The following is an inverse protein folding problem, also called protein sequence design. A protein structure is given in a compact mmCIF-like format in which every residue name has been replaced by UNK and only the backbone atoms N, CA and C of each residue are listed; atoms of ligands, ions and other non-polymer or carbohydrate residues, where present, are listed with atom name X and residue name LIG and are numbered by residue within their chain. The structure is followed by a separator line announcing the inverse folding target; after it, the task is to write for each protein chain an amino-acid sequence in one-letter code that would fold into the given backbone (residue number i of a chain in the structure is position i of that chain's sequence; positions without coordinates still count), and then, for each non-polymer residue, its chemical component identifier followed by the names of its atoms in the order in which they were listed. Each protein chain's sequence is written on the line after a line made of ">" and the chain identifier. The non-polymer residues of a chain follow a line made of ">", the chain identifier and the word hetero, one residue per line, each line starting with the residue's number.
data_IF_121212827909
#
_entry.id   IF_121212827909
#
_cell.length_a   1.000
_cell.length_b   1.000
_cell.length_c   1.000
_cell.angle_alpha   90.00
_cell.angle_beta   90.00
_cell.angle_gamma   90.00
#
_symmetry.space_group_name_H-M   'P 1'
#
loop_
_entity.id
_entity.type
_entity.pdbx_description
1 polymer ?
#
# COMPACT_ATOMS: atom_id res chain seq x y z
N UNK A 1 -24.12 -41.20 33.38
CA UNK A 1 -24.85 -40.47 34.84
C UNK A 1 -25.67 -39.00 33.61
N UNK A 2 -26.47 -38.48 32.94
CA UNK A 2 -27.90 -38.53 33.15
C UNK A 2 -28.12 -38.27 31.69
N UNK A 3 -28.70 -38.89 30.51
CA UNK A 3 -29.89 -38.81 30.38
C UNK A 3 -30.93 -37.59 29.99
N UNK A 4 -31.07 -37.24 28.51
CA UNK A 4 -32.60 -37.44 27.84
C UNK A 4 -33.39 -36.29 28.34
N UNK A 5 -34.48 -35.69 27.68
CA UNK A 5 -35.58 -36.43 26.37
C UNK A 5 -35.85 -35.05 25.37
N UNK A 6 -36.21 -34.77 24.77
CA UNK A 6 -37.10 -35.37 23.46
C UNK A 6 -38.63 -34.56 23.56
N UNK A 7 -38.52 -34.60 21.92
CA UNK A 7 -39.97 -34.15 21.52
C UNK A 7 -41.19 -33.15 21.47
N UNK A 8 -41.69 -32.48 20.63
CA UNK A 8 -42.61 -32.38 20.27
C UNK A 8 -43.42 -30.89 21.25
N UNK A 9 -44.21 -30.29 19.76
CA UNK A 9 -45.47 -30.08 19.48
C UNK A 9 -46.07 -29.46 17.77
N UNK A 10 -46.64 -30.22 16.89
CA UNK A 10 -47.31 -29.78 16.21
C UNK A 10 -48.34 -29.31 16.07
N UNK A 11 -48.66 -27.99 14.92
CA UNK A 11 -50.60 -27.72 14.44
C UNK A 11 -51.09 -26.40 15.12
N UNK A 12 -51.24 -25.51 13.94
CA UNK A 12 -52.61 -25.22 13.98
C UNK A 12 -51.92 -23.84 13.46
N UNK A 13 -52.98 -23.44 11.72
CA UNK A 13 -53.95 -23.51 11.24
C UNK A 13 -53.83 -22.84 9.77
N UNK A 14 -54.56 -24.41 8.67
CA UNK A 14 -55.58 -24.02 8.37
C UNK A 14 -56.15 -22.37 7.70
N UNK A 15 -55.95 -22.42 6.53
CA UNK A 15 -56.55 -22.43 4.95
C UNK A 15 -57.62 -21.54 5.10
N UNK A 16 -57.53 -20.56 3.80
CA UNK A 16 -58.46 -20.27 3.48
C UNK A 16 -58.31 -20.18 1.33
N UNK A 17 -58.87 -20.32 1.22
CA UNK A 17 -58.73 -21.34 -0.67
C UNK A 17 -60.08 -19.81 -0.95
N UNK A 18 -59.72 -18.97 -1.79
CA UNK A 18 -59.95 -17.93 -2.29
C UNK A 18 -60.90 -18.75 -3.71
N UNK A 19 -62.07 -19.15 -3.83
CA UNK A 19 -63.01 -19.36 -5.34
C UNK A 19 -62.95 -18.22 -6.22
N UNK A 20 -62.32 -18.58 -7.68
CA UNK A 20 -62.73 -17.88 -8.66
C UNK A 20 -63.68 -18.12 -8.94
N UNK A 21 -64.47 -16.24 -9.81
CA UNK A 21 -65.63 -16.43 -9.71
C UNK A 21 -65.12 -15.50 -11.70
N UNK A 22 -65.45 -15.67 -12.49
CA UNK A 22 -65.22 -15.40 -13.92
C UNK A 22 -66.86 -14.18 -14.22
N UNK A 23 -66.97 -13.34 -14.37
CA UNK A 23 -67.45 -12.39 -15.17
C UNK A 23 -67.26 -11.50 -15.87
N UNK A 24 -67.58 -11.39 -16.63
CA UNK A 24 -67.22 -10.61 -17.96
C UNK A 24 -66.90 -8.72 -18.13
N UNK A 25 -65.84 -7.75 -17.74
CA UNK A 25 -66.27 -6.67 -18.45
C UNK A 25 -65.27 -6.24 -18.90
N UNK A 26 -65.82 -5.72 -20.17
CA UNK A 26 -65.67 -5.17 -21.24
C UNK A 26 -65.07 -3.76 -20.69
N UNK A 27 -63.80 -3.75 -20.43
CA UNK A 27 -62.59 -2.33 -20.37
C UNK A 27 -61.98 -1.71 -21.38
N UNK A 28 -63.01 -0.63 -22.18
CA UNK A 28 -62.55 0.17 -23.50
C UNK A 28 -60.86 0.99 -22.87
N UNK A 29 -59.94 0.62 -23.55
CA UNK A 29 -58.52 0.63 -23.86
C UNK A 29 -58.92 2.37 -24.24
N UNK A 30 -58.27 3.03 -22.76
CA UNK A 30 -58.49 4.48 -23.30
C UNK A 30 -56.45 5.29 -23.09
N UNK A 31 -55.98 4.70 -24.16
CA UNK A 31 -54.55 4.77 -24.20
C UNK A 31 -54.33 6.44 -23.20
N UNK A 32 -53.95 6.30 -21.79
CA UNK A 32 -53.13 7.42 -21.32
C UNK A 32 -51.78 7.97 -21.47
N UNK A 33 -51.64 8.98 -22.39
CA UNK A 33 -50.25 9.03 -22.48
C UNK A 33 -49.74 9.71 -21.07
N UNK A 34 -49.06 8.91 -21.22
CA UNK A 34 -48.21 9.69 -19.43
C UNK A 34 -46.97 10.73 -19.82
N UNK A 35 -47.58 11.80 -19.66
CA UNK A 35 -45.77 12.96 -19.98
C UNK A 35 -44.76 12.56 -19.53
N UNK A 36 -43.73 12.55 -20.22
CA UNK A 36 -42.33 12.07 -19.37
C UNK A 36 -41.91 12.46 -18.48
N UNK A 37 -41.64 12.32 -17.49
CA UNK A 37 -41.11 13.07 -16.35
C UNK A 37 -39.73 13.40 -17.05
N UNK A 38 -39.54 14.84 -16.11
CA UNK A 38 -38.35 15.43 -16.83
C UNK A 38 -36.83 14.88 -16.14
N UNK A 39 -35.90 14.36 -17.22
CA UNK A 39 -34.66 13.85 -16.74
C UNK A 39 -34.48 15.38 -15.88
N UNK A 40 -34.11 15.45 -14.56
CA UNK A 40 -33.24 16.16 -13.89
C UNK A 40 -31.86 16.14 -14.19
N UNK A 41 -31.39 17.45 -14.63
CA UNK A 41 -29.82 17.14 -15.33
C UNK A 41 -28.85 17.13 -14.10
N UNK A 42 -28.32 15.92 -14.70
CA UNK A 42 -27.08 15.45 -13.66
C UNK A 42 -26.23 16.76 -13.54
N UNK A 43 -26.15 16.77 -12.11
CA UNK A 43 -25.30 17.87 -11.28
C UNK A 43 -23.77 17.52 -12.06
N UNK A 44 -23.33 18.18 -13.08
CA UNK A 44 -21.80 18.97 -13.59
C UNK A 44 -21.26 18.91 -12.09
N UNK A 45 -20.67 17.88 -11.65
CA UNK A 45 -19.71 18.44 -10.42
C UNK A 45 -18.87 19.76 -10.77
N UNK A 46 -19.13 21.04 -9.89
CA UNK A 46 -18.21 21.71 -10.23
C UNK A 46 -16.44 21.95 -10.01
N UNK A 47 -16.25 22.50 -11.30
CA UNK A 47 -14.65 22.14 -11.69
C UNK A 47 -14.17 22.70 -10.25
N UNK A 48 -13.45 22.23 -9.86
CA UNK A 48 -12.37 22.26 -9.07
C UNK A 48 -11.51 23.77 -9.01
N UNK A 49 -12.07 24.97 -8.05
CA UNK A 49 -11.75 26.53 -8.07
C UNK A 49 -10.88 26.91 -7.14
N UNK A 50 -9.46 27.31 -7.49
CA UNK A 50 -8.89 28.36 -6.11
C UNK A 50 -9.57 29.72 -6.18
N UNK A 51 -10.14 30.00 -4.90
CA UNK A 51 -10.62 30.93 -4.25
C UNK A 51 -9.04 32.41 -4.13
N UNK A 52 -9.34 32.99 -5.38
CA UNK A 52 -7.99 34.63 -4.94
C UNK A 52 -8.86 35.50 -4.26
N UNK A 53 -8.18 36.30 -3.37
CA UNK A 53 -8.92 37.32 -3.36
C UNK A 53 -7.79 38.44 -3.96
N UNK A 54 -8.80 39.44 -4.24
CA UNK A 54 -8.23 40.12 -5.50
C UNK A 54 -7.91 41.37 -4.56
N UNK A 55 -6.69 41.85 -5.20
CA UNK A 55 -5.76 42.85 -4.75
C UNK A 55 -6.38 44.17 -5.07
N UNK A 56 -5.68 45.28 -4.63
CA UNK A 56 -5.47 46.79 -5.36
C UNK A 56 -5.11 46.72 -7.08
N UNK A 57 -5.54 46.93 -8.03
CA UNK A 57 -4.84 46.86 -9.13
C UNK A 57 -4.90 45.71 -9.77
N UNK A 58 -5.67 44.35 -9.35
CA UNK A 58 -6.03 43.26 -10.27
C UNK A 58 -6.66 43.64 -11.34
N UNK A 59 -6.28 42.81 -12.66
CA UNK A 59 -7.33 43.09 -13.54
C UNK A 59 -7.13 41.35 -14.28
N UNK A 60 -8.04 41.06 -14.84
CA UNK A 60 -8.57 39.65 -15.25
C UNK A 60 -7.23 39.14 -16.24
N UNK A 61 -6.50 40.33 -16.72
CA UNK A 61 -5.62 39.38 -17.56
C UNK A 61 -3.91 40.09 -16.96
N UNK A 62 -3.86 40.36 -15.51
CA UNK A 62 -2.77 40.61 -15.23
C UNK A 62 -2.57 39.23 -14.30
N UNK A 63 -3.75 38.64 -13.51
CA UNK A 63 -4.33 37.49 -13.23
C UNK A 63 -3.63 36.21 -13.91
N UNK A 64 -4.10 36.38 -15.62
CA UNK A 64 -3.72 35.68 -16.24
C UNK A 64 -2.37 35.16 -16.91
N UNK A 65 -1.53 36.36 -16.71
CA UNK A 65 -0.57 36.44 -16.86
C UNK A 65 0.53 36.00 -15.66
N UNK A 66 0.08 36.04 -14.14
CA UNK A 66 0.60 35.84 -13.01
C UNK A 66 0.57 34.45 -13.00
N UNK A 67 -1.09 33.95 -12.60
CA UNK A 67 -0.85 32.46 -12.41
C UNK A 67 -1.48 31.53 -13.14
N UNK A 68 -1.94 32.04 -14.37
CA UNK A 68 -2.52 30.81 -15.56
C UNK A 68 -0.97 30.47 -16.41
N UNK A 69 -1.36 29.59 -16.80
CA UNK A 69 -0.53 29.00 -18.25
C UNK A 69 -0.85 30.05 -19.11
N UNK A 70 0.22 29.75 -19.98
CA UNK A 70 -0.13 31.29 -21.24
C UNK A 70 -0.62 30.47 -22.26
N UNK A 71 -1.34 29.69 -22.06
CA UNK A 71 -2.31 29.23 -23.21
C UNK A 71 -3.84 28.66 -22.74
N UNK A 72 -3.74 29.12 -21.14
CA UNK A 72 -5.11 29.11 -20.91
C UNK A 72 -5.96 30.48 -21.01
N UNK A 73 -7.42 29.93 -21.37
CA UNK A 73 -8.56 30.52 -21.76
C UNK A 73 -8.79 31.41 -20.78
N UNK A 74 -8.86 32.96 -20.91
CA UNK A 74 -9.03 33.70 -19.03
C UNK A 74 -10.91 33.85 -19.32
N UNK A 75 -11.46 33.95 -20.62
CA UNK A 75 -12.58 33.55 -20.45
C UNK A 75 -13.69 32.87 -20.18
N UNK A 76 -12.87 32.04 -19.72
CA UNK A 76 -13.27 30.43 -18.60
C UNK A 76 -13.31 30.87 -16.99
N UNK A 77 -12.57 31.59 -16.72
CA UNK A 77 -12.80 32.42 -15.46
C UNK A 77 -13.71 33.84 -15.37
N UNK A 78 -13.83 34.65 -16.27
CA UNK A 78 -14.49 35.33 -16.95
C UNK A 78 -16.16 35.06 -17.08
N UNK A 79 -16.45 33.81 -17.60
CA UNK A 79 -18.04 33.46 -17.11
C UNK A 79 -18.13 32.77 -15.89
N UNK A 80 -17.23 32.31 -15.78
CA UNK A 80 -17.44 31.52 -13.86
C UNK A 80 -17.58 32.45 -13.00
N UNK A 81 -17.04 33.57 -13.18
CA UNK A 81 -17.12 34.42 -12.05
C UNK A 81 -18.69 35.76 -12.20
N UNK A 82 -18.90 35.84 -13.94
CA UNK A 82 -19.87 36.41 -14.23
C UNK A 82 -19.39 37.77 -14.08
N UNK A 83 -18.06 38.45 -15.00
CA UNK A 83 -17.19 39.56 -14.93
C UNK A 83 -17.74 39.96 -16.05
N UNK A 84 -18.34 41.28 -16.12
CA UNK A 84 -18.79 41.68 -17.21
C UNK A 84 -17.63 42.93 -17.72
N UNK A 85 -17.82 42.84 -18.73
CA UNK A 85 -16.97 43.96 -19.63
C UNK A 85 -17.55 45.72 -19.66
N UNK A 86 -16.64 45.89 -18.42
CA UNK A 86 -15.53 47.06 -17.91
C UNK A 86 -14.62 46.25 -16.84
N UNK A 87 -15.52 45.16 -15.99
CA UNK A 87 -14.92 44.77 -14.73
C UNK A 87 -13.65 43.93 -15.42
N UNK A 88 -13.45 43.51 -16.08
CA UNK A 88 -12.07 42.78 -16.64
C UNK A 88 -10.92 43.50 -16.42
N UNK A 89 -10.64 45.69 -16.93
CA UNK A 89 -10.01 45.83 -16.55
C UNK A 89 -9.42 46.17 -15.13
N UNK A 90 -10.92 46.18 -14.23
CA UNK A 90 -10.90 46.35 -13.38
C UNK A 90 -11.68 45.66 -11.88
N UNK A 91 -10.75 44.90 -11.83
CA UNK A 91 -11.55 44.08 -10.51
C UNK A 91 -12.01 44.86 -9.10
N UNK A 92 -12.74 44.11 -8.06
CA UNK A 92 -13.15 44.91 -7.15
C UNK A 92 -12.56 44.48 -5.76
N UNK A 93 -11.43 45.21 -5.32
CA UNK A 93 -10.30 44.75 -4.75
C UNK A 93 -10.89 44.73 -3.20
N UNK A 94 -10.92 43.00 -2.19
CA UNK A 94 -11.31 42.96 -1.36
C UNK A 94 -12.21 41.41 -1.70
N UNK A 95 -13.21 41.29 -2.80
CA UNK A 95 -13.75 40.41 -3.91
C UNK A 95 -12.90 38.93 -4.04
N UNK A 96 -13.76 37.75 -4.17
CA UNK A 96 -12.70 36.88 -4.49
C UNK A 96 -13.35 36.30 -6.13
N UNK A 97 -12.44 35.82 -6.22
CA UNK A 97 -12.54 35.30 -8.05
C UNK A 97 -12.33 34.08 -7.91
N UNK A 98 -12.57 33.06 -8.12
CA UNK A 98 -12.77 31.25 -8.47
C UNK A 98 -11.62 31.01 -9.61
N UNK A 99 -11.10 30.59 -9.95
CA UNK A 99 -9.63 30.33 -10.85
C UNK A 99 -9.55 28.73 -11.12
N UNK A 100 -10.46 28.13 -11.88
CA UNK A 100 -10.54 27.03 -12.42
C UNK A 100 -9.00 26.37 -12.36
N UNK A 101 -8.73 24.80 -11.34
CA UNK A 101 -7.10 24.64 -10.61
C UNK A 101 -6.40 24.06 -12.67
N UNK A 102 -6.94 23.82 -13.43
CA UNK A 102 -6.76 22.90 -14.57
C UNK A 102 -6.76 24.74 -15.55
N UNK A 103 -6.79 25.89 -15.14
CA UNK A 103 -5.95 27.19 -15.71
C UNK A 103 -5.19 27.35 -15.46
N UNK A 104 -4.49 26.54 -13.39
CA UNK A 104 -3.46 27.46 -12.85
C UNK A 104 -2.12 26.85 -14.13
N UNK A 105 -0.86 27.72 -13.50
CA UNK A 105 0.26 27.62 -14.24
C UNK A 105 1.43 26.47 -13.19
N UNK A 106 1.53 25.26 -13.22
CA UNK A 106 2.18 24.50 -12.59
C UNK A 106 3.88 25.34 -12.51
N UNK A 107 3.89 25.06 -10.89
CA UNK A 107 5.40 25.35 -10.23
C UNK A 107 5.99 24.00 -10.02
N UNK A 108 7.42 24.25 -10.51
CA UNK A 108 8.07 22.92 -9.93
C UNK A 108 8.31 22.33 -8.51
N UNK A 109 8.31 21.50 -7.64
CA UNK A 109 8.44 21.71 -6.60
C UNK A 109 9.16 20.50 -6.19
N UNK A 110 10.15 20.18 -5.22
CA UNK A 110 11.26 18.98 -4.92
C UNK A 110 10.11 17.90 -4.52
N UNK A 111 10.59 17.04 -4.57
CA UNK A 111 10.39 15.28 -3.72
C UNK A 111 11.50 14.88 -3.30
N UNK A 112 11.60 13.81 -1.80
CA UNK A 112 12.31 13.48 -1.07
C UNK A 112 12.81 12.41 -0.99
N UNK A 113 13.79 11.85 -1.30
CA UNK A 113 13.99 10.48 -0.86
C UNK A 113 14.13 10.01 0.57
N UNK A 114 13.38 9.82 1.44
CA UNK A 114 13.62 9.14 2.85
C UNK A 114 14.76 8.22 3.08
N UNK A 115 14.50 6.97 2.41
CA UNK A 115 15.09 5.87 2.49
C UNK A 115 15.41 5.09 1.37
N UNK A 116 16.15 4.46 1.02
CA UNK A 116 16.86 3.33 0.48
C UNK A 116 17.50 2.30 0.58
N UNK A 117 17.10 1.40 0.63
CA UNK A 117 17.35 -0.47 1.01
C UNK A 117 17.34 -0.97 -0.44
N UNK A 118 18.93 -1.91 -0.69
CA UNK A 118 19.07 -2.30 -2.18
C UNK A 118 19.73 -1.79 -3.21
N UNK A 119 19.62 -1.78 -3.93
CA UNK A 119 20.29 -1.38 -5.30
C UNK A 119 18.70 -0.67 -6.01
N UNK A 120 18.76 1.03 -6.03
CA UNK A 120 18.19 1.61 -6.00
C UNK A 120 18.90 2.49 -7.38
N UNK A 121 18.25 3.01 -8.57
CA UNK A 121 18.80 4.11 -9.47
C UNK A 121 17.83 4.73 -9.42
N UNK A 122 18.31 5.91 -10.31
CA UNK A 122 17.56 7.29 -10.45
C UNK A 122 17.69 7.53 -12.40
N UNK A 123 16.70 7.32 -13.10
CA UNK A 123 17.43 7.78 -14.37
C UNK A 123 16.56 9.10 -14.65
N UNK A 124 17.90 10.14 -15.38
CA UNK A 124 17.52 11.45 -15.73
C UNK A 124 17.48 11.45 -17.71
N UNK A 125 16.60 12.22 -17.97
CA UNK A 125 16.46 12.04 -19.94
C UNK A 125 17.92 12.97 -19.98
N UNK A 126 18.70 12.19 -20.70
CA UNK A 126 20.28 12.40 -21.33
C UNK A 126 21.74 12.36 -19.86
N UNK A 127 20.88 11.65 -18.95
CA UNK A 127 22.11 11.61 -18.07
C UNK A 127 22.24 9.83 -18.13
N UNK A 128 23.01 9.29 -17.49
CA UNK A 128 23.22 7.67 -16.90
C UNK A 128 22.72 7.43 -15.85
N UNK A 129 22.42 6.29 -15.99
CA UNK A 129 21.10 5.96 -14.31
C UNK A 129 22.32 6.32 -13.35
N UNK A 130 21.99 7.01 -12.31
CA UNK A 130 22.82 7.21 -11.17
C UNK A 130 22.27 6.62 -9.97
N UNK A 131 23.13 6.09 -8.75
CA UNK A 131 22.64 5.09 -7.84
C UNK A 131 21.71 6.20 -6.83
N UNK A 132 20.64 5.97 -6.20
CA UNK A 132 19.76 6.64 -5.51
C UNK A 132 20.58 6.59 -4.14
N UNK A 133 20.34 7.61 -3.64
CA UNK A 133 20.78 7.47 -1.92
C UNK A 133 19.58 8.36 -1.04
N UNK A 134 19.56 8.54 0.04
CA UNK A 134 18.46 9.30 1.07
C UNK A 134 18.95 10.61 0.91
N UNK A 135 17.77 11.28 1.22
CA UNK A 135 17.89 12.69 0.75
C UNK A 135 18.05 13.46 -0.93
N UNK A 136 18.19 12.46 -1.49
CA UNK A 136 18.41 12.76 -3.03
C UNK A 136 17.04 13.88 -2.94
N UNK A 137 17.25 14.75 -3.72
CA UNK A 137 15.60 15.65 -4.04
C UNK A 137 15.60 15.02 -5.66
N UNK A 138 14.18 14.40 -5.49
CA UNK A 138 13.78 14.33 -6.55
C UNK A 138 12.63 15.53 -7.67
N UNK A 139 12.50 15.92 -8.86
CA UNK A 139 11.93 16.45 -9.34
C UNK A 139 10.76 15.89 -10.79
N UNK A 140 9.84 16.40 -11.31
CA UNK A 140 9.19 15.96 -12.69
C UNK A 140 10.01 15.19 -13.17
N UNK A 141 9.51 14.33 -14.03
CA UNK A 141 10.31 13.73 -15.03
C UNK A 141 11.32 12.90 -15.07
N UNK A 142 11.90 13.03 -13.62
CA UNK A 142 12.57 11.69 -12.67
C UNK A 142 11.98 10.46 -12.64
N UNK A 143 13.25 8.87 -12.99
CA UNK A 143 12.34 8.39 -13.18
C UNK A 143 13.22 7.15 -11.83
N UNK A 144 12.75 6.19 -11.40
CA UNK A 144 13.26 5.51 -10.16
C UNK A 144 13.52 4.08 -10.29
N UNK A 145 14.10 3.60 -10.40
CA UNK A 145 14.14 1.88 -10.50
C UNK A 145 14.59 1.11 -9.48
N UNK A 146 14.11 0.05 -8.74
CA UNK A 146 14.69 -0.74 -7.51
C UNK A 146 14.49 -2.20 -8.55
N UNK A 147 15.75 -2.93 -8.30
CA UNK A 147 16.03 -3.67 -8.30
C UNK A 147 15.45 -5.10 -7.44
N UNK A 148 16.26 -6.12 -7.19
CA UNK A 148 15.54 -7.55 -6.50
C UNK A 148 15.73 -7.15 -4.96
N UNK A 149 15.30 -7.55 -4.17
CA UNK A 149 15.39 -7.05 -2.96
C UNK A 149 15.48 -5.42 -2.29
N UNK A 150 15.17 -4.70 -3.82
CA UNK A 150 15.19 -3.38 -3.39
C UNK A 150 14.41 -2.61 -3.22
N UNK A 151 14.30 -1.40 -1.95
CA UNK A 151 12.89 -0.44 -1.71
C UNK A 151 13.68 1.07 -1.95
N UNK A 152 12.59 2.12 -1.92
CA UNK A 152 12.79 3.09 -1.86
C UNK A 152 11.69 3.88 -1.19
N UNK A 153 11.96 4.60 0.04
CA UNK A 153 10.57 5.63 0.06
C UNK A 153 10.76 7.23 -0.19
N UNK A 154 9.83 7.32 -0.48
CA UNK A 154 9.52 8.89 -1.06
C UNK A 154 8.93 9.46 -0.03
N UNK A 155 9.06 10.87 -0.48
CA UNK A 155 7.97 12.13 0.42
C UNK A 155 7.75 13.35 -0.69
N UNK A 156 6.38 13.44 -0.98
CA UNK A 156 6.29 14.25 -2.16
C UNK A 156 5.91 15.80 -0.89
N UNK A 157 5.45 16.67 -1.99
CA UNK A 157 5.19 18.13 -1.06
C UNK A 157 4.16 18.40 -0.86
N UNK A 158 3.22 17.35 -0.90
CA UNK A 158 1.64 17.06 -0.69
C UNK A 158 1.47 16.31 0.35
N UNK A 159 2.76 16.29 0.91
CA UNK A 159 2.77 15.12 2.24
C UNK A 159 2.22 13.75 2.07
N UNK A 160 2.28 13.02 1.23
CA UNK A 160 1.90 11.69 0.50
C UNK A 160 3.21 11.29 0.61
N UNK A 161 3.76 9.99 1.08
CA UNK A 161 4.36 9.02 1.16
C UNK A 161 4.15 7.71 0.32
N UNK A 162 5.13 7.55 -0.92
CA UNK A 162 5.48 6.54 -1.53
C UNK A 162 6.37 5.55 -1.06
N UNK A 163 6.16 3.97 -0.50
CA UNK A 163 7.02 3.03 -1.24
C UNK A 163 6.99 2.28 -2.39
N UNK A 164 7.66 2.44 -3.16
CA UNK A 164 8.45 1.19 -4.10
C UNK A 164 8.61 0.30 -3.25
N UNK A 165 8.23 -1.01 -3.75
CA UNK A 165 8.62 -2.34 -3.81
C UNK A 165 10.07 -2.68 -4.53
N UNK A 166 10.15 -3.87 -4.53
CA UNK A 166 11.33 -4.80 -5.51
C UNK A 166 11.04 -4.70 -6.78
N UNK A 167 11.70 -4.37 -7.70
CA UNK A 167 11.27 -4.70 -9.27
C UNK A 167 10.31 -3.68 -9.86
N UNK A 168 10.81 -2.49 -9.31
CA UNK A 168 9.62 -1.36 -9.95
C UNK A 168 10.14 0.14 -10.61
N UNK A 169 9.45 0.03 -11.56
CA UNK A 169 10.08 1.65 -12.45
C UNK A 169 8.57 2.26 -12.15
N UNK A 170 9.10 3.33 -11.75
CA UNK A 170 8.32 4.68 -11.34
C UNK A 170 8.79 5.75 -11.89
N UNK A 171 7.73 6.76 -12.53
CA UNK A 171 8.28 7.99 -13.11
C UNK A 171 7.24 8.74 -12.36
N UNK A 172 7.83 9.97 -11.91
CA UNK A 172 7.26 11.10 -11.82
C UNK A 172 7.02 11.98 -12.76
N UNK A 173 5.52 11.72 -13.00
CA UNK A 173 5.30 12.31 -14.11
C UNK A 173 5.27 14.09 -14.31
N UNK A 174 4.55 14.34 -13.28
CA UNK A 174 4.33 15.50 -12.75
C UNK A 174 4.69 15.57 -11.42
N UNK A 175 5.25 17.04 -10.66
CA UNK A 175 5.17 16.90 -9.29
C UNK A 175 5.45 19.19 -9.08
N UNK A 176 4.75 19.69 -8.87
CA UNK A 176 4.25 20.51 -8.93
C UNK A 176 3.17 21.58 -7.88
N UNK A 177 3.49 22.61 -8.00
CA UNK A 177 2.11 23.37 -6.49
C UNK A 177 1.13 24.13 -8.06
N UNK A 178 0.15 24.21 -7.87
CA UNK A 178 -0.71 25.26 -8.64
C UNK A 178 -0.71 26.29 -8.32
N UNK A 179 -0.48 27.73 -9.41
CA UNK A 179 -0.10 29.22 -9.44
C UNK A 179 0.28 29.15 -7.98
N UNK A 180 -0.67 30.37 -7.35
CA UNK A 180 -0.61 31.28 -5.82
C UNK A 180 -1.41 29.81 -4.75
N UNK A 181 -1.99 28.66 -5.65
CA UNK A 181 -2.96 28.40 -5.07
C UNK A 181 -2.58 27.45 -3.70
N UNK A 182 -1.44 26.89 -3.49
CA UNK A 182 -0.60 26.16 -2.68
C UNK A 182 -1.46 24.84 -2.38
N UNK A 183 -2.12 24.18 -4.07
CA UNK A 183 -2.46 23.17 -3.98
C UNK A 183 -1.08 22.22 -4.88
N UNK A 184 -0.85 21.17 -4.43
CA UNK A 184 0.30 20.15 -4.85
C UNK A 184 -0.43 19.01 -6.25
N UNK A 185 -0.07 19.37 -7.06
CA UNK A 185 -0.37 17.96 -8.17
C UNK A 185 0.95 17.13 -8.27
N UNK A 186 0.49 15.85 -7.63
CA UNK A 186 1.70 15.12 -8.18
C UNK A 186 0.89 13.77 -8.97
N UNK A 187 1.59 13.57 -10.29
CA UNK A 187 1.36 12.32 -10.67
C UNK A 187 2.22 11.36 -11.38
N UNK A 188 2.15 10.29 -10.90
CA UNK A 188 2.93 9.31 -10.69
C UNK A 188 2.67 8.18 -11.54
N UNK A 189 3.55 7.32 -12.55
CA UNK A 189 3.69 6.41 -13.40
C UNK A 189 4.34 5.15 -12.84
N UNK A 190 3.67 4.40 -12.57
CA UNK A 190 3.92 3.38 -12.06
C UNK A 190 3.86 2.12 -13.81
N UNK A 191 5.41 2.13 -13.83
CA UNK A 191 5.12 1.06 -15.53
C UNK A 191 5.50 -0.32 -15.33
N UNK A 192 5.92 -0.88 -13.67
CA UNK A 192 6.37 -1.95 -13.31
C UNK A 192 6.38 -2.07 -11.86
N UNK A 193 6.14 -2.96 -10.67
CA UNK A 193 6.70 -3.23 -9.14
C UNK A 193 5.30 -3.05 -8.72
N UNK A 194 5.51 -2.28 -7.54
CA UNK A 194 4.53 -1.82 -6.47
C UNK A 194 4.93 -0.99 -5.62
N UNK A 195 3.92 -0.41 -5.27
CA UNK A 195 3.95 1.04 -4.16
C UNK A 195 2.73 0.92 -3.39
N UNK A 196 3.71 0.75 -1.59
CA UNK A 196 2.43 1.13 -0.73
C UNK A 196 2.58 2.61 -0.19
N UNK A 197 1.27 3.16 -0.47
CA UNK A 197 0.95 4.53 -0.57
C UNK A 197 0.30 5.40 0.54
N UNK A 198 0.74 6.18 1.43
CA UNK A 198 0.05 7.05 2.15
C UNK A 198 -0.08 8.48 1.90
N UNK A 199 -1.56 8.76 1.70
CA UNK A 199 -1.93 10.13 1.45
C UNK A 199 -2.92 10.61 2.56
N UNK A 200 -1.80 12.22 3.30
CA UNK A 200 -2.53 12.50 4.10
C UNK A 200 -3.86 13.07 3.60
N UNK A 201 -4.98 12.86 5.11
CA UNK A 201 -6.05 13.66 4.56
C UNK A 201 -6.07 15.13 4.19
N UNK A 202 -6.86 15.35 3.33
CA UNK A 202 -7.09 16.95 2.89
C UNK A 202 -8.15 17.27 2.09
N UNK A 203 -7.90 18.43 1.44
CA UNK A 203 -9.04 19.56 0.73
C UNK A 203 -10.11 18.44 -0.30
N UNK A 204 -11.02 18.81 -0.84
CA UNK A 204 -11.71 18.56 -1.62
C UNK A 204 -10.73 17.88 -3.16
N UNK A 205 -9.71 18.30 -3.49
CA UNK A 205 -9.38 17.92 -4.95
C UNK A 205 -8.23 17.03 -4.30
N UNK A 206 -8.02 15.82 -5.10
CA UNK A 206 -6.95 14.68 -5.36
C UNK A 206 -5.99 15.83 -5.39
N UNK A 207 -5.04 15.37 -4.30
CA UNK A 207 -3.59 15.79 -4.47
C UNK A 207 -2.53 14.30 -5.32
N UNK A 208 -3.11 13.32 -5.29
CA UNK A 208 -2.20 12.13 -6.00
C UNK A 208 -3.00 11.35 -7.00
N UNK A 209 -2.14 11.41 -8.08
CA UNK A 209 -2.53 10.39 -9.37
C UNK A 209 -1.55 9.12 -9.00
N UNK A 210 -1.94 7.98 -9.65
CA UNK A 210 -1.22 7.17 -9.39
C UNK A 210 -1.43 6.44 -10.76
N UNK A 211 -0.82 6.02 -12.06
CA UNK A 211 -1.12 5.79 -13.57
C UNK A 211 -0.56 4.70 -13.73
N UNK A 212 -0.68 3.49 -13.99
CA UNK A 212 -0.38 2.51 -14.76
C UNK A 212 -0.68 2.18 -16.00
N UNK A 213 -0.15 1.16 -16.67
CA UNK A 213 -0.66 1.44 -18.29
C UNK A 213 -1.99 0.73 -18.68
N UNK A 214 -2.55 0.06 -17.59
CA UNK A 214 -4.11 -0.26 -17.81
C UNK A 214 -5.48 0.57 -17.00
N UNK A 215 -4.75 0.85 -15.93
CA UNK A 215 -6.02 2.11 -14.78
C UNK A 215 -5.28 2.99 -14.64
N UNK A 216 -5.71 4.35 -14.41
CA UNK A 216 -5.28 5.48 -13.58
C UNK A 216 -5.92 5.44 -12.13
N UNK A 217 -5.43 5.84 -11.15
CA UNK A 217 -5.65 5.86 -9.82
C UNK A 217 -5.68 7.44 -9.27
N UNK A 218 -6.67 7.93 -8.80
CA UNK A 218 -6.82 9.02 -8.07
C UNK A 218 -7.78 8.73 -6.91
N UNK A 219 -6.67 9.35 -5.79
CA UNK A 219 -6.61 9.43 -4.56
C UNK A 219 -6.96 10.37 -3.81
N UNK A 220 -7.56 10.49 -2.50
CA UNK A 220 -7.32 11.22 -1.39
C UNK A 220 -7.31 10.87 -0.18
N UNK A 221 -6.57 11.07 0.85
CA UNK A 221 -6.89 10.85 2.24
C UNK A 221 -6.43 9.51 2.78
N UNK A 222 -6.26 8.59 1.68
CA UNK A 222 -6.17 7.05 1.68
C UNK A 222 -4.78 6.32 1.70
N UNK A 223 -4.90 5.17 2.78
CA UNK A 223 -3.89 4.24 2.63
C UNK A 223 -4.13 3.15 1.61
N UNK A 224 -3.39 3.43 0.54
CA UNK A 224 -3.68 1.96 -0.46
C UNK A 224 -2.07 1.41 -1.36
N UNK A 225 -2.70 0.47 -1.50
CA UNK A 225 -1.45 -0.67 -2.49
C UNK A 225 -1.59 -0.51 -4.02
N UNK A 226 -0.78 -0.33 -4.50
CA UNK A 226 -1.04 -0.65 -6.22
C UNK A 226 0.53 -1.74 -6.76
N UNK A 227 -0.03 -2.71 -7.31
CA UNK A 227 1.10 -3.38 -8.50
C UNK A 227 0.46 -3.40 -9.85
N UNK A 228 1.61 -3.15 -10.63
CA UNK A 228 1.69 -3.53 -11.97
C UNK A 228 2.58 -4.46 -12.18
N UNK A 229 2.17 -6.06 -12.94
CA UNK A 229 3.28 -6.79 -13.39
C UNK A 229 2.46 -7.65 -14.34
N UNK A 230 2.68 -8.23 -15.25
CA UNK A 230 2.43 -9.14 -16.24
C UNK A 230 0.75 -9.01 -16.80
N UNK A 231 0.84 -7.29 -17.22
CA UNK A 231 -0.31 -6.73 -17.45
C UNK A 231 -1.76 -6.03 -16.66
N UNK A 232 -1.21 -7.04 -15.70
CA UNK A 232 -2.53 -6.61 -14.58
C UNK A 232 -2.11 -5.77 -13.58
N UNK A 233 -3.15 -4.78 -13.30
CA UNK A 233 -3.07 -3.82 -12.29
C UNK A 233 -3.55 -4.41 -11.31
N UNK A 234 -3.01 -4.01 -9.94
CA UNK A 234 -3.88 -4.66 -8.55
C UNK A 234 -4.14 -3.40 -8.28
N UNK A 235 -5.31 -2.74 -7.63
CA UNK A 235 -5.27 -1.84 -6.32
C UNK A 235 -5.96 -2.46 -4.98
N UNK A 236 -5.39 -2.21 -3.86
CA UNK A 236 -6.12 -2.59 -2.76
C UNK A 236 -6.02 -1.16 -1.29
N UNK A 237 -7.02 -0.89 -1.09
CA UNK A 237 -7.26 0.09 -0.13
C UNK A 237 -7.64 -0.38 1.31
N UNK A 238 -6.46 -0.17 2.18
CA UNK A 238 -6.58 -0.50 3.57
C UNK A 238 -7.57 0.54 4.31
N UNK A 239 -7.47 1.89 4.18
CA UNK A 239 -8.23 2.71 4.61
C UNK A 239 -8.53 4.25 3.56
N UNK A 240 -9.96 4.77 3.72
CA UNK A 240 -10.59 5.89 3.24
C UNK A 240 -10.91 5.22 1.35
N UNK A 241 -11.02 5.76 0.43
CA UNK A 241 -11.42 5.57 -0.66
C UNK A 241 -10.99 5.50 -2.13
N UNK A 242 -10.05 4.84 -3.12
CA UNK A 242 -9.33 5.32 -4.04
C UNK A 242 -10.53 5.38 -5.77
N UNK A 243 -10.39 6.42 -6.21
CA UNK A 243 -11.20 5.92 -7.66
C UNK A 243 -10.12 4.99 -8.77
N UNK A 244 -10.18 3.60 -9.06
CA UNK A 244 -9.55 2.85 -9.75
C UNK A 244 -10.17 3.32 -11.09
N UNK A 245 -9.83 3.84 -11.90
CA UNK A 245 -10.81 4.27 -13.07
C UNK A 245 -11.63 4.94 -12.91
N UNK A 246 -12.91 4.19 -13.47
CA UNK A 246 -14.68 4.39 -13.24
C UNK A 246 -14.90 3.60 -11.74
N UNK A 247 -14.30 3.16 -11.29
CA UNK A 247 -14.72 2.06 -10.08
C UNK A 247 -14.14 3.06 -8.61
N UNK A 248 -15.29 2.94 -7.67
CA UNK A 248 -14.51 3.26 -6.37
C UNK A 248 -14.26 1.99 -5.21
N UNK A 249 -13.30 2.41 -4.91
CA UNK A 249 -12.78 1.40 -4.29
C UNK A 249 -13.06 1.76 -2.72
N UNK A 250 -13.64 1.17 -1.82
CA UNK A 250 -13.35 1.71 -0.30
C UNK A 250 -12.61 0.21 0.55
N UNK A 251 -12.20 0.97 1.62
CA UNK A 251 -11.83 1.15 2.47
C UNK A 251 -12.06 -0.99 3.01
N UNK A 252 -10.69 -1.78 3.04
CA UNK A 252 -11.01 -3.31 2.73
C UNK A 252 -11.31 -3.80 1.39
N UNK A 253 -11.50 -3.20 0.61
CA UNK A 253 -12.02 -3.75 -0.94
C UNK A 253 -10.32 -3.42 -1.64
N UNK A 254 -10.40 -4.58 -3.24
CA UNK A 254 -9.64 -4.14 -3.86
C UNK A 254 -10.28 -5.33 -5.15
N UNK A 255 -9.59 -4.65 -6.37
CA UNK A 255 -9.73 -4.98 -7.55
C UNK A 255 -8.76 -5.29 -8.46
N UNK A 256 -9.12 -5.30 -9.85
CA UNK A 256 -8.08 -5.83 -10.55
C UNK A 256 -8.47 -5.34 -11.95
N UNK A 257 -7.72 -4.76 -13.05
CA UNK A 257 -7.27 -4.19 -14.16
C UNK A 257 -6.53 -5.16 -15.31
N UNK A 258 -6.96 -5.01 -15.93
CA UNK A 258 -6.25 -5.38 -17.70
C UNK A 258 -6.60 -5.18 -18.58
N UNK A 259 -6.09 -4.94 -19.88
CA UNK A 259 -6.07 -3.98 -20.89
C UNK A 259 -7.87 -4.75 -21.11
N UNK A 260 -8.21 -6.23 -21.24
CA UNK A 260 -9.63 -6.33 -21.55
C UNK A 260 -10.77 -5.67 -20.27
N UNK A 261 -10.54 -5.13 -19.50
CA UNK A 261 -11.29 -4.98 -18.55
C UNK A 261 -11.16 -4.83 -16.89
N UNK A 262 -11.98 -4.47 -16.17
CA UNK A 262 -11.45 -4.45 -14.89
C UNK A 262 -12.48 -5.40 -14.20
N UNK A 263 -12.19 -5.96 -13.08
CA UNK A 263 -13.14 -6.53 -12.43
C UNK A 263 -13.73 -6.13 -11.29
N UNK A 264 -14.78 -5.91 -11.00
CA UNK A 264 -15.92 -5.68 -9.55
C UNK A 264 -14.96 -5.91 -8.37
N UNK A 265 -15.26 -4.73 -7.35
CA UNK A 265 -14.44 -4.84 -6.32
C UNK A 265 -14.76 -5.95 -5.33
N UNK A 266 -14.06 -6.42 -4.46
CA UNK A 266 -13.97 -7.69 -4.08
C UNK A 266 -13.11 -7.70 -2.37
N UNK A 267 -13.91 -7.68 -1.20
CA UNK A 267 -13.40 -7.55 -0.02
C UNK A 267 -11.50 -8.58 -0.08
N UNK A 268 -10.70 -7.57 0.48
CA UNK A 268 -9.62 -8.15 0.79
C UNK A 268 -9.32 -9.63 1.69
N UNK A 269 -8.91 -10.10 1.39
CA UNK A 269 -8.70 -11.44 2.42
C UNK A 269 -8.61 -10.93 3.59
N UNK A 270 -8.70 -11.41 5.21
CA UNK A 270 -8.41 -11.30 6.11
C UNK A 270 -7.05 -11.36 6.66
N UNK A 271 -6.72 -10.86 7.83
CA UNK A 271 -5.46 -11.00 8.08
C UNK A 271 -4.73 -11.93 8.48
N UNK A 272 -4.08 -12.86 7.77
CA UNK A 272 -3.39 -14.61 8.83
C UNK A 272 -3.54 -14.48 10.06
N UNK A 273 -3.84 -15.71 10.22
CA UNK A 273 -3.55 -16.13 11.51
C UNK A 273 -1.92 -16.42 11.93
N UNK A 274 -1.60 -15.55 13.13
CA UNK A 274 -0.33 -15.63 13.37
C UNK A 274 0.44 -16.06 14.67
N UNK A 275 -0.77 -17.18 15.52
CA UNK A 275 -0.62 -17.76 16.69
C UNK A 275 0.25 -18.55 16.57
N UNK A 276 1.29 -18.73 17.26
CA UNK A 276 2.07 -19.95 17.09
C UNK A 276 2.98 -19.66 16.42
N UNK A 277 3.33 -18.35 15.53
CA UNK A 277 4.11 -18.35 15.10
C UNK A 277 5.73 -18.00 15.87
N UNK A 278 6.87 -18.79 15.45
CA UNK A 278 8.19 -18.29 16.16
C UNK A 278 8.47 -16.79 16.12
N UNK A 279 8.07 -16.37 17.01
CA UNK A 279 9.02 -15.13 17.42
C UNK A 279 10.53 -14.89 17.61
N UNK A 280 11.05 -15.73 17.31
CA UNK A 280 13.24 -15.58 17.63
C UNK A 280 13.02 -16.78 16.60
N UNK A 281 14.30 -16.29 16.20
CA UNK A 281 14.49 -17.38 14.52
C UNK A 281 16.26 -17.36 15.62
N UNK A 282 16.54 -18.16 16.08
CA UNK A 282 18.04 -18.37 16.63
C UNK A 282 19.09 -19.50 15.71
N UNK A 283 18.63 -19.95 14.91
CA UNK A 283 19.28 -21.32 13.81
C UNK A 283 19.22 -20.98 12.09
N UNK A 284 20.91 -21.47 11.93
CA UNK A 284 20.34 -21.31 10.30
C UNK A 284 20.05 -22.85 10.04
N UNK A 285 19.29 -22.67 8.63
CA UNK A 285 18.54 -21.77 7.30
C UNK A 285 17.87 -21.20 8.35
N UNK A 286 17.55 -19.85 8.14
CA UNK A 286 16.50 -18.96 8.58
C UNK A 286 15.33 -19.29 8.52
N UNK A 287 14.74 -20.35 8.90
CA UNK A 287 12.92 -21.00 8.46
C UNK A 287 12.15 -20.41 9.34
N UNK A 288 10.91 -19.81 8.91
CA UNK A 288 9.73 -19.62 9.75
C UNK A 288 8.58 -20.87 8.71
N UNK A 289 8.70 -22.04 9.76
CA UNK A 289 7.05 -22.37 9.70
C UNK A 289 5.97 -21.48 9.34
N UNK A 290 5.10 -21.37 8.38
CA UNK A 290 3.96 -20.91 8.25
C UNK A 290 2.44 -21.69 8.14
N UNK A 291 1.68 -21.70 8.40
CA UNK A 291 0.31 -22.49 9.10
C UNK A 291 -0.45 -22.45 7.39
N UNK A 292 -1.10 -23.58 7.22
CA UNK A 292 -1.69 -23.76 5.64
C UNK A 292 -2.37 -22.77 5.28
N UNK A 293 -2.37 -22.49 3.92
CA UNK A 293 -3.30 -21.53 3.05
C UNK A 293 -4.47 -21.97 3.56
N UNK A 294 -5.10 -20.94 3.96
CA UNK A 294 -6.64 -20.78 4.24
C UNK A 294 -7.46 -20.81 2.86
N UNK A 295 -8.76 -21.07 2.56
CA UNK A 295 -9.39 -21.49 1.43
C UNK A 295 -9.69 -19.32 0.75
N UNK A 296 -9.29 -19.41 -0.25
CA UNK A 296 -9.00 -18.26 -1.00
C UNK A 296 -8.00 -17.66 -1.27
N UNK A 297 -7.07 -17.81 -0.52
CA UNK A 297 -5.77 -17.61 -0.47
C UNK A 297 -4.65 -18.85 -1.51
N UNK A 298 -3.96 -17.85 -2.17
CA UNK A 298 -2.60 -18.76 -2.97
C UNK A 298 -1.27 -18.52 -2.71
N UNK A 299 -1.17 -17.52 -2.00
CA UNK A 299 0.33 -17.22 -0.67
C UNK A 299 0.17 -16.76 -0.06
N UNK A 300 1.22 -16.44 0.98
CA UNK A 300 1.86 -15.70 1.68
C UNK A 300 2.40 -14.34 1.07
N UNK A 301 2.68 -13.13 1.38
CA UNK A 301 3.50 -12.41 1.00
C UNK A 301 3.98 -12.15 2.76
N UNK A 302 5.63 -12.48 2.63
CA UNK A 302 6.09 -11.76 3.92
C UNK A 302 7.23 -10.47 4.03
N UNK A 303 7.07 -9.47 4.78
CA UNK A 303 7.86 -8.24 5.15
C UNK A 303 8.67 -8.11 5.94
N UNK A 304 9.80 -8.21 6.05
CA UNK A 304 10.62 -7.56 7.01
C UNK A 304 10.90 -6.29 7.45
N UNK A 305 10.84 -5.65 8.20
CA UNK A 305 11.02 -4.09 8.58
C UNK A 305 11.55 -3.84 9.75
N UNK A 306 12.54 -3.24 9.78
CA UNK A 306 13.34 -3.33 10.36
C UNK A 306 12.99 -2.43 11.95
N UNK A 307 12.83 -3.07 13.08
CA UNK A 307 12.28 -2.16 14.11
C UNK A 307 13.31 -1.13 14.96
N UNK A 308 14.62 -1.31 15.08
CA UNK A 308 15.86 -1.07 15.80
C UNK A 308 15.76 0.31 15.39
N UNK A 309 15.68 1.02 13.91
CA UNK A 309 15.42 2.31 13.45
C UNK A 309 14.19 2.63 13.79
N UNK A 310 14.23 3.12 14.97
CA UNK A 310 12.89 4.21 15.13
C UNK A 310 12.65 4.92 14.20
N UNK A 311 11.17 5.54 13.72
CA UNK A 311 11.43 5.67 12.23
C UNK A 311 10.95 7.38 13.23
N UNK A 312 11.80 8.58 13.22
CA UNK A 312 11.45 9.88 13.47
C UNK A 312 10.23 10.40 13.64
N UNK A 313 9.17 9.54 12.82
CA UNK A 313 7.91 10.45 12.74
C UNK A 313 7.21 8.86 12.68
N UNK A 314 5.49 8.77 13.55
CA UNK A 314 5.60 8.21 13.56
C UNK A 314 4.05 7.13 12.25
N UNK A 315 4.24 7.95 10.94
CA UNK A 315 4.03 7.58 10.25
C UNK A 315 5.09 7.01 9.26
N UNK A 316 6.13 6.99 9.70
CA UNK A 316 7.12 6.10 9.37
C UNK A 316 7.79 4.62 9.29
N UNK A 317 6.70 4.03 9.49
CA UNK A 317 6.99 2.73 9.82
C UNK A 317 7.08 1.97 9.22
N UNK A 318 6.93 2.22 7.85
CA UNK A 318 6.64 1.48 6.23
C UNK A 318 7.94 1.96 5.80
N UNK A 319 9.22 3.01 6.18
CA UNK A 319 9.93 3.52 5.34
C UNK A 319 11.44 2.19 5.32
N UNK A 320 10.92 1.69 6.25
CA UNK A 320 12.63 0.57 6.81
C UNK A 320 12.63 -1.05 6.13
N UNK A 321 11.74 -1.25 5.14
CA UNK A 321 11.44 -2.72 4.31
C UNK A 321 13.29 -3.01 4.03
N UNK A 322 13.64 -4.35 4.39
CA UNK A 322 14.31 -5.16 4.54
C UNK A 322 14.28 -6.36 3.41
N UNK A 323 13.04 -7.18 3.79
CA UNK A 323 12.86 -7.73 3.02
C UNK A 323 11.54 -8.30 2.59
N UNK A 324 11.01 -8.88 1.60
CA UNK A 324 9.61 -9.04 0.58
C UNK A 324 9.93 -10.19 0.04
N UNK A 325 8.96 -11.18 0.43
CA UNK A 325 9.43 -12.67 0.04
C UNK A 325 7.28 -12.66 -0.04
N UNK A 326 7.67 -13.61 -1.10
CA UNK A 326 6.24 -14.45 -1.47
C UNK A 326 6.10 -15.95 -1.62
N UNK A 327 5.26 -16.46 -1.05
CA UNK A 327 5.68 -18.19 -0.96
C UNK A 327 4.33 -18.34 -0.30
N UNK A 328 4.27 -19.77 -1.26
CA UNK A 328 3.15 -20.49 -1.61
C UNK A 328 3.34 -21.67 -0.63
N UNK A 329 4.59 -21.97 -0.17
CA UNK A 329 5.00 -23.28 0.51
C UNK A 329 4.89 -22.97 2.08
N UNK A 330 4.97 -24.69 2.95
CA UNK A 330 4.35 -24.49 4.61
C UNK A 330 5.90 -23.40 5.14
N UNK A 331 6.67 -23.74 4.81
CA UNK A 331 8.13 -22.73 5.20
C UNK A 331 8.31 -21.55 4.32
N UNK A 332 8.55 -20.29 4.84
CA UNK A 332 9.07 -18.90 4.34
C UNK A 332 10.79 -19.22 4.98
N UNK A 333 11.68 -18.89 3.80
CA UNK A 333 13.14 -19.20 4.35
C UNK A 333 13.86 -17.77 3.90
N UNK A 334 14.64 -17.28 4.45
CA UNK A 334 15.75 -16.15 4.41
C UNK A 334 16.92 -16.38 3.93
N UNK A 335 17.59 -15.42 2.92
CA UNK A 335 19.09 -15.67 3.35
C UNK A 335 19.76 -15.47 4.64
N UNK A 336 20.88 -16.57 4.72
CA UNK A 336 21.46 -16.29 5.78
C UNK A 336 22.39 -15.37 5.96
N UNK A 337 22.65 -14.45 4.90
CA UNK A 337 23.14 -12.84 4.92
C UNK A 337 22.13 -11.71 5.72
N UNK A 338 20.75 -12.12 5.92
CA UNK A 338 20.14 -11.68 6.24
C UNK A 338 20.24 -11.49 7.89
N UNK A 339 20.94 -9.68 8.53
CA UNK A 339 21.46 -9.49 9.60
C UNK A 339 20.69 -10.33 10.68
N UNK A 340 21.67 -10.07 12.15
CA UNK A 340 20.65 -10.32 13.16
C UNK A 340 20.33 -8.92 14.11
N UNK A 341 19.34 -9.04 14.43
CA UNK A 341 18.23 -7.66 14.96
C UNK A 341 17.34 -8.01 15.17
N UNK A 342 16.21 -6.85 15.82
CA UNK A 342 14.72 -6.70 16.04
C UNK A 342 14.02 -6.49 14.94
N UNK A 343 12.81 -7.11 14.30
CA UNK A 343 12.15 -6.92 13.23
C UNK A 343 10.41 -7.18 13.46
N UNK A 344 9.96 -5.90 12.63
CA UNK A 344 8.34 -6.45 12.49
C UNK A 344 8.22 -7.04 11.54
N UNK A 345 7.55 -8.20 11.46
CA UNK A 345 7.57 -9.25 10.63
C UNK A 345 5.75 -9.02 10.22
N UNK A 346 5.53 -8.35 8.71
CA UNK A 346 4.26 -8.38 8.58
C UNK A 346 3.90 -9.36 7.17
N UNK A 347 2.86 -10.10 7.88
CA UNK A 347 2.64 -11.59 6.92
C UNK A 347 0.54 -10.67 6.18
N UNK A 348 0.83 -11.01 4.84
CA UNK A 348 -0.56 -11.16 4.16
C UNK A 348 -0.83 -12.28 3.40
N UNK A 349 -1.98 -12.83 3.20
CA UNK A 349 -2.84 -13.34 2.58
C UNK A 349 -2.58 -13.04 0.83
N UNK A 350 -2.38 -13.95 -0.19
CA UNK A 350 -2.71 -13.30 -1.64
C UNK A 350 -3.46 -14.38 -2.15
N UNK A 351 -4.62 -13.34 -2.39
CA UNK A 351 -5.40 -14.57 -3.47
C UNK A 351 -4.84 -14.61 -4.96
N UNK A 352 -5.69 -15.70 -5.82
CA UNK A 352 -5.35 -16.14 -6.98
C UNK A 352 -4.90 -15.28 -7.96
N UNK A 353 -5.58 -13.69 -7.94
CA UNK A 353 -5.78 -12.99 -8.88
C UNK A 353 -4.41 -12.27 -8.08
N UNK A 354 -3.68 -12.20 -7.29
CA UNK A 354 -2.59 -11.47 -7.07
C UNK A 354 -3.07 -10.56 -6.05
N UNK A 355 -4.15 -10.27 -5.58
CA UNK A 355 -4.93 -9.23 -4.90
C UNK A 355 -3.86 -9.37 -2.88
N UNK A 356 -3.29 -8.56 -2.57
CA UNK A 356 -3.38 -8.84 -1.15
C UNK A 356 -4.22 -8.25 0.09
N UNK A 357 -4.35 -9.31 1.05
CA UNK A 357 -5.22 -8.78 1.98
C UNK A 357 -4.89 -8.02 2.97
N UNK A 358 -5.23 -7.77 3.90
CA UNK A 358 -4.91 -7.18 5.22
C UNK A 358 -3.78 -8.14 5.89
N UNK A 359 -2.80 -7.04 6.51
CA UNK A 359 -1.90 -7.05 7.40
C UNK A 359 -2.17 -8.06 8.48
N UNK A 360 -1.43 -9.02 8.95
CA UNK A 360 -1.16 -9.41 10.77
C UNK A 360 0.81 -8.88 10.88
N UNK A 361 0.57 -8.23 12.36
CA UNK A 361 2.44 -8.01 12.42
C UNK A 361 2.12 -8.52 13.66
N UNK A 362 4.19 -9.14 13.79
CA UNK A 362 4.82 -9.82 14.55
C UNK A 362 6.20 -9.53 15.05
N UNK A 363 6.17 -8.87 16.50
CA UNK A 363 7.56 -9.03 16.45
C UNK A 363 8.73 -10.04 15.91
N UNK A 364 9.80 -9.71 15.43
CA UNK A 364 10.40 -11.19 15.31
C UNK A 364 12.03 -10.84 15.66
N UNK A 365 12.81 -11.45 16.25
CA UNK A 365 14.04 -11.39 16.58
C UNK A 365 14.94 -12.24 16.20
N UNK A 366 15.92 -11.89 14.94
CA UNK A 366 17.07 -13.18 14.50
C UNK A 366 17.85 -13.00 15.30
N UNK A 367 18.29 -13.91 15.70
CA UNK A 367 19.93 -14.10 16.81
C UNK A 367 20.36 -15.33 16.24
N UNK A 368 20.78 -15.89 15.07
CA UNK A 368 20.85 -17.04 14.59
C UNK A 368 22.45 -17.23 14.78
N UNK A 369 23.49 -15.82 14.57
CA UNK A 369 24.72 -16.09 15.07
C UNK A 369 25.25 -15.52 16.59
N UNK A 370 26.56 -15.96 16.79
CA UNK A 370 27.29 -16.93 16.16
C UNK A 370 26.26 -18.10 16.07
N UNK A 371 27.00 -18.78 15.14
CA UNK A 371 26.25 -20.75 14.79
C UNK A 371 27.23 -21.66 16.45
N UNK A 372 26.07 -21.96 17.09
CA UNK A 372 25.99 -22.59 18.29
C UNK A 372 27.27 -23.84 17.79
N UNK A 373 28.36 -24.34 18.52
CA UNK A 373 29.25 -24.89 18.85
C UNK A 373 28.82 -26.65 18.21
N UNK A 374 28.81 -27.21 17.34
CA UNK A 374 27.79 -28.32 17.47
C UNK A 374 29.26 -29.43 17.67
N UNK A 375 28.76 -30.21 18.95
CA UNK A 375 29.40 -31.76 19.54
C UNK A 375 29.29 -32.48 17.97
N UNK A 376 30.39 -32.79 17.58
CA UNK A 376 31.08 -33.51 16.95
C UNK A 376 31.10 -35.16 17.37
N UNK A 377 31.90 -35.64 18.34
CA UNK A 377 32.14 -36.73 19.18
C UNK A 377 31.98 -35.98 20.89
N UNK A 378 31.39 -36.97 21.31
CA UNK A 378 30.56 -38.03 20.96
C UNK A 378 29.49 -37.87 20.79
N UNK A 379 28.63 -38.52 20.09
CA UNK A 379 27.44 -38.63 19.37
C UNK A 379 26.54 -38.42 20.94
N UNK A 380 25.50 -37.67 20.84
CA UNK A 380 24.37 -37.92 21.92
C UNK A 380 24.05 -39.35 22.47
N UNK A 381 24.44 -39.67 23.67
CA UNK A 381 24.21 -41.06 23.87
C UNK A 381 25.13 -42.07 23.61
N UNK A 382 25.79 -41.49 22.93
CA UNK A 382 26.97 -42.80 22.63
C UNK A 382 27.59 -43.24 24.14
N UNK A 383 27.26 -44.46 24.15
CA UNK A 383 28.30 -44.92 25.51
C UNK A 383 29.40 -45.27 25.09
N UNK A 384 30.91 -45.02 25.54
CA UNK A 384 31.98 -44.95 25.29
C UNK A 384 32.76 -45.95 26.53
N UNK A 385 32.78 -46.96 25.93
CA UNK A 385 33.61 -48.13 26.87
C UNK A 385 35.08 -47.63 27.72
N UNK A 386 35.44 -46.80 27.10
CA UNK A 386 36.92 -46.48 27.17
C UNK A 386 37.41 -45.48 28.30
N UNK A 387 38.69 -45.22 29.04
CA UNK A 387 38.81 -44.29 30.23
C UNK A 387 39.04 -43.27 29.71
N UNK A 388 39.34 -43.42 28.38
CA UNK A 388 39.71 -41.78 28.04
C UNK A 388 39.09 -41.30 26.93
N UNK A 389 38.00 -39.83 26.75
CA UNK A 389 37.00 -39.82 26.15
C UNK A 389 37.22 -38.66 25.35
N UNK A 390 37.42 -38.88 23.54
CA UNK A 390 37.78 -37.51 23.42
C UNK A 390 36.77 -36.49 23.03
N UNK A 391 36.83 -35.35 22.98
CA UNK A 391 35.56 -34.76 22.82
C UNK A 391 36.14 -33.65 21.66
N UNK A 392 35.32 -33.20 20.16
CA UNK A 392 35.31 -32.91 19.57
C UNK A 392 34.03 -31.99 19.01
N UNK A 393 34.65 -30.69 18.91
CA UNK A 393 33.13 -29.91 18.54
C UNK A 393 33.60 -28.93 17.20
N UNK A 394 32.72 -28.20 16.56
CA UNK A 394 33.09 -27.01 15.59
C UNK A 394 33.41 -25.90 16.07
N UNK A 395 34.33 -25.16 16.13
CA UNK A 395 35.03 -23.94 16.62
C UNK A 395 34.01 -22.78 16.60
N UNK A 396 34.20 -21.95 17.32
CA UNK A 396 33.31 -20.98 16.63
C UNK A 396 33.94 -19.74 16.16
N UNK A 397 33.43 -18.99 15.84
CA UNK A 397 34.11 -17.59 15.06
C UNK A 397 34.89 -17.00 16.11
N UNK A 398 36.22 -16.33 15.29
CA UNK A 398 36.71 -15.16 16.16
C UNK A 398 36.01 -13.94 16.69
N UNK A 399 35.94 -13.42 17.50
CA UNK A 399 37.06 -13.59 18.47
C UNK A 399 36.15 -14.75 19.84
N UNK A 400 34.96 -15.50 19.42
CA UNK A 400 34.59 -16.08 20.11
C UNK A 400 35.30 -16.93 20.67
N UNK A 401 35.21 -17.52 21.91
CA UNK A 401 35.55 -18.52 22.42
C UNK A 401 34.66 -19.61 22.93
N UNK A 402 34.99 -21.21 23.22
CA UNK A 402 34.67 -22.30 23.95
C UNK A 402 34.75 -22.22 25.35
N UNK A 403 33.33 -22.36 25.94
CA UNK A 403 33.37 -23.05 26.99
C UNK A 403 33.28 -24.60 27.07
N UNK A 404 33.88 -25.69 27.83
CA UNK A 404 33.96 -26.52 27.96
C UNK A 404 33.48 -27.05 29.29
N UNK A 405 31.86 -27.71 29.76
CA UNK A 405 31.64 -28.25 30.80
C UNK A 405 31.38 -30.06 30.49
N UNK A 406 31.43 -30.60 31.05
CA UNK A 406 31.28 -31.95 31.59
C UNK A 406 31.06 -32.28 32.91
N UNK A 407 29.47 -32.56 32.96
CA UNK A 407 29.14 -32.84 34.37
C UNK A 407 28.63 -34.41 34.38
N UNK A 408 28.39 -35.17 35.63
CA UNK A 408 27.45 -36.35 35.66
C UNK A 408 25.79 -36.29 35.78
N UNK A 409 25.87 -35.02 35.79
CA UNK A 409 24.13 -34.92 35.54
C UNK A 409 23.69 -33.58 34.67
N UNK A 410 22.48 -33.68 33.94
CA UNK A 410 22.24 -32.98 32.94
C UNK A 410 22.10 -31.57 33.17
N UNK A 411 21.91 -31.13 34.83
CA UNK A 411 21.44 -30.07 34.71
C UNK A 411 22.83 -28.53 34.75
N UNK A 412 24.41 -29.17 34.93
CA UNK A 412 25.41 -28.69 34.62
C UNK A 412 25.99 -28.03 35.95
N UNK A 413 24.66 -28.41 37.15
CA UNK A 413 25.15 -27.46 38.75
C UNK A 413 26.06 -27.71 39.35
N UNK A 414 27.01 -28.89 38.64
CA UNK A 414 28.38 -29.26 39.55
C UNK A 414 28.86 -30.33 38.30
N UNK A 415 29.91 -29.15 38.01
CA UNK A 415 30.65 -30.16 36.41
C UNK A 415 31.78 -30.24 36.77
N UNK A 416 32.22 -31.43 36.57
CA UNK A 416 33.72 -32.02 36.20
C UNK A 416 34.70 -31.59 35.99
N UNK A 417 34.52 -30.72 34.74
CA UNK A 417 35.11 -29.93 34.31
C UNK A 417 34.68 -29.01 33.51
N UNK A 418 35.22 -27.69 33.96
CA UNK A 418 34.88 -26.49 33.32
C UNK A 418 36.33 -25.68 33.09
N UNK A 419 36.35 -25.05 31.79
CA UNK A 419 37.58 -24.72 30.93
C UNK A 419 36.99 -23.75 30.20
#
# INVERSE_FOLDING_TARGET
>A
MQQQLIQALWRRLAGTAVVVALGPWTMACAAARQPAAPVAPTAVAAEPAWSYRIARGDTLIGLHARWMRADADWRVVQRLNRISEPGTRRLVPGSVVQIPLALLRPQPVAAEVLHVHGQVSLERAGRPAEPLSAATVLRGHDQIVTGVQSFASLRFADGSRSLLGPESRLRIASHGTLGGSGVVDTRLQLERGSTDTQVPPGGAVPRLQIQTPVVNLAVRGTEFRTRFEDGRATGEVLRGQVAFGALALDAGFGSVATASGRLAPRPLLPAPVIEGLPTQLDQLPLQLPLPALPAGAAAYRLLLVAADAAPTDAAATDDLRRFDLRVAGPVAEWPDTLPDGRYELRLRLVDADGLEGLEARQALRIQARPVAPQLQRPAAGERLPEAAVTLAWTPPPPPLRSRLQVASRADFDVPLVDQ
#
